data_IF_865616280732
#
_entry.id   IF_865616280732
#
_cell.length_a   1.000
_cell.length_b   1.000
_cell.length_c   1.000
_cell.angle_alpha   90.00
_cell.angle_beta   90.00
_cell.angle_gamma   90.00
#
_symmetry.space_group_name_H-M   'P 1'
#
loop_
_entity.id
_entity.type
_entity.pdbx_description
1 polymer ?
#
# COMPACT_ATOMS: atom_id res chain seq x y z
N UNK A 1 -24.27 12.50 -17.79
CA UNK A 1 -23.78 11.62 -17.05
C UNK A 1 -22.43 12.11 -16.44
N UNK A 2 -22.02 13.02 -15.61
CA UNK A 2 -20.39 12.92 -15.32
C UNK A 2 -19.88 11.81 -14.89
N UNK A 3 -19.48 10.60 -15.62
CA UNK A 3 -18.77 9.78 -14.88
C UNK A 3 -17.74 10.18 -14.04
N UNK A 4 -18.47 9.54 -12.49
CA UNK A 4 -17.15 9.10 -11.30
C UNK A 4 -16.37 8.46 -12.09
N UNK A 5 -14.64 9.13 -12.37
CA UNK A 5 -13.70 8.24 -12.19
C UNK A 5 -13.37 7.79 -10.94
N UNK A 6 -14.15 6.72 -10.08
CA UNK A 6 -13.36 6.69 -9.01
C UNK A 6 -12.10 5.99 -9.10
N UNK A 7 -10.66 6.63 -8.54
CA UNK A 7 -9.57 6.17 -8.78
C UNK A 7 -9.65 4.93 -7.40
N UNK A 8 -8.53 4.18 -7.90
CA UNK A 8 -8.46 3.03 -6.73
C UNK A 8 -6.84 3.04 -6.48
N UNK A 9 -6.57 3.24 -5.27
CA UNK A 9 -5.20 3.61 -4.31
C UNK A 9 -5.37 1.90 -3.64
N UNK A 10 -3.90 1.46 -4.29
CA UNK A 10 -3.43 0.49 -3.03
C UNK A 10 -2.14 0.40 -2.25
N UNK A 11 -2.03 1.04 -1.46
CA UNK A 11 -1.26 0.76 -0.27
C UNK A 11 0.04 -0.17 -0.23
N UNK A 12 0.99 -0.32 -0.07
CA UNK A 12 1.96 -1.52 0.25
C UNK A 12 3.21 -1.11 0.99
N UNK A 13 3.67 -2.64 1.48
CA UNK A 13 5.14 -2.32 1.83
C UNK A 13 5.91 -2.40 0.55
N UNK A 14 7.09 -1.10 0.33
CA UNK A 14 8.06 -1.43 -0.66
C UNK A 14 9.08 -2.71 -0.17
N UNK A 15 9.49 -3.31 0.65
CA UNK A 15 9.98 -4.22 0.72
C UNK A 15 9.58 -5.50 0.26
N UNK A 16 8.42 -5.53 0.31
CA UNK A 16 6.90 -7.03 -0.20
C UNK A 16 7.29 -6.81 -1.77
N UNK A 17 8.31 -7.14 -2.39
CA UNK A 17 8.51 -7.60 -3.50
C UNK A 17 7.63 -7.90 -4.35
N UNK A 18 7.05 -9.06 -3.89
CA UNK A 18 6.19 -10.08 -4.66
C UNK A 18 4.75 -9.11 -4.45
N UNK A 19 4.10 -8.44 -3.76
CA UNK A 19 3.11 -7.43 -4.00
C UNK A 19 3.31 -6.41 -5.07
N UNK A 20 4.15 -5.95 -4.63
CA UNK A 20 4.74 -4.24 -5.56
C UNK A 20 4.85 -5.17 -7.14
N UNK A 21 5.23 -6.31 -7.20
CA UNK A 21 5.33 -7.59 -8.80
C UNK A 21 3.94 -7.26 -9.36
N UNK A 22 2.93 -7.64 -8.65
CA UNK A 22 1.47 -8.12 -8.55
C UNK A 22 0.78 -6.43 -8.79
N UNK A 23 1.02 -5.45 -8.52
CA UNK A 23 0.59 -4.29 -8.45
C UNK A 23 0.67 -3.43 -9.79
N UNK A 24 2.55 -3.79 -10.25
CA UNK A 24 2.79 -3.28 -11.84
C UNK A 24 1.83 -4.29 -12.99
N UNK A 25 1.62 -5.38 -12.46
CA UNK A 25 1.09 -6.41 -13.86
C UNK A 25 -0.46 -5.87 -13.46
N UNK A 26 -0.77 -5.09 -12.60
CA UNK A 26 -2.30 -4.95 -12.81
C UNK A 26 -2.20 -3.28 -13.28
N UNK A 27 -1.03 -2.79 -13.35
CA UNK A 27 -1.17 -1.09 -14.17
C UNK A 27 -1.35 -0.28 -12.83
N UNK A 28 -1.20 -0.71 -11.67
CA UNK A 28 -0.94 0.61 -10.61
C UNK A 28 0.53 1.17 -10.92
N UNK A 29 1.06 2.75 -10.57
CA UNK A 29 1.85 3.32 -10.55
C UNK A 29 2.10 3.82 -8.83
N UNK A 30 3.67 4.02 -8.95
CA UNK A 30 3.91 4.71 -7.46
C UNK A 30 3.38 6.05 -7.21
N UNK A 31 1.74 6.75 -6.74
CA UNK A 31 2.10 7.70 -6.62
C UNK A 31 2.15 8.87 -5.41
N UNK A 32 3.09 8.00 -4.46
CA UNK A 32 3.43 8.40 -3.02
C UNK A 32 4.32 7.79 -2.58
N UNK A 33 4.86 8.12 -2.13
CA UNK A 33 5.99 6.89 -0.69
C UNK A 33 5.73 7.62 0.66
N UNK A 34 5.17 7.08 1.56
CA UNK A 34 5.11 7.29 2.90
C UNK A 34 5.72 6.35 4.07
N UNK A 35 6.25 7.38 4.78
CA UNK A 35 7.07 6.21 6.43
C UNK A 35 5.57 5.98 7.42
N UNK A 36 5.72 4.67 7.31
CA UNK A 36 4.81 4.19 8.75
C UNK A 36 5.89 4.96 10.09
N UNK A 37 4.87 5.42 10.64
CA UNK A 37 5.47 5.58 12.31
C UNK A 37 4.62 5.23 13.30
N UNK A 38 5.38 4.55 14.30
CA UNK A 38 4.62 4.01 15.38
C UNK A 38 5.04 4.89 16.82
N UNK A 39 4.36 5.26 17.51
CA UNK A 39 4.81 5.58 18.73
C UNK A 39 4.63 4.25 20.22
N UNK A 40 5.98 4.43 20.51
CA UNK A 40 6.20 3.53 21.93
C UNK A 40 7.35 1.88 21.07
N UNK A 41 6.95 0.73 21.51
CA UNK A 41 7.38 -0.28 20.99
C UNK A 41 7.23 -0.68 19.39
N UNK A 42 8.43 -0.95 18.84
CA UNK A 42 8.03 -1.43 17.31
C UNK A 42 6.99 -2.65 17.71
N UNK A 43 6.02 -2.78 16.50
CA UNK A 43 5.10 -3.71 15.94
C UNK A 43 5.84 -4.38 15.23
N UNK A 44 6.57 -5.56 15.18
CA UNK A 44 7.04 -6.36 14.32
C UNK A 44 6.14 -6.97 13.15
N UNK A 45 5.66 -6.65 12.18
CA UNK A 45 4.99 -7.17 11.18
C UNK A 45 5.47 -8.28 10.36
N UNK A 46 4.85 -9.22 10.23
CA UNK A 46 5.00 -9.98 9.02
C UNK A 46 4.94 -9.45 7.65
N UNK A 47 5.66 -8.04 7.34
CA UNK A 47 5.72 -7.71 5.93
C UNK A 47 5.56 -8.45 4.66
N UNK A 48 6.31 -9.30 4.59
CA UNK A 48 6.12 -9.79 3.31
C UNK A 48 4.93 -11.19 2.84
N UNK A 49 4.23 -11.50 4.56
CA UNK A 49 2.73 -11.64 4.30
C UNK A 49 2.12 -10.25 3.80
N UNK A 50 2.10 -8.93 4.00
CA UNK A 50 0.81 -8.54 4.46
C UNK A 50 0.76 -8.12 2.44
N UNK A 51 -0.26 -8.33 1.57
CA UNK A 51 -0.16 -7.46 0.06
C UNK A 51 -1.04 -6.68 0.28
N UNK A 52 -2.06 -6.13 1.09
CA UNK A 52 -2.44 -4.54 1.30
C UNK A 52 -2.58 -3.85 2.71
N UNK A 53 -2.31 -2.65 2.77
CA UNK A 53 -2.58 -2.21 3.75
C UNK A 53 -4.18 -1.36 4.01
N UNK A 54 -5.11 -1.28 5.23
CA UNK A 54 -6.35 -0.50 4.95
C UNK A 54 -6.37 0.64 4.86
N UNK A 55 -5.50 1.54 3.95
CA UNK A 55 -5.32 2.78 3.73
C UNK A 55 -4.45 3.73 4.63
N UNK A 56 -3.84 4.50 4.30
CA UNK A 56 -3.41 5.65 5.16
C UNK A 56 -4.00 6.26 6.79
N UNK A 57 -5.42 6.16 6.22
CA UNK A 57 -5.79 6.75 7.37
C UNK A 57 -6.78 5.23 8.05
N UNK A 58 -6.30 4.08 8.30
CA UNK A 58 -6.45 3.24 8.85
C UNK A 58 -5.16 2.44 9.26
N UNK A 59 -4.50 2.43 8.98
CA UNK A 59 -2.91 2.09 8.87
C UNK A 59 -3.15 0.67 9.61
#
# INVERSE_FOLDING_TARGET
MKKSLSSWYWDLFPSNQHAAAIARDLGFTPQRHLLRMARGKELRENRDGIYAIAGFELG
#
